data_IF_973887091816
#
_entry.id   IF_973887091816
#
_cell.length_a   1.000
_cell.length_b   1.000
_cell.length_c   1.000
_cell.angle_alpha   90.00
_cell.angle_beta   90.00
_cell.angle_gamma   90.00
#
_symmetry.space_group_name_H-M   'P 1'
#
loop_
_entity.id
_entity.type
_entity.pdbx_description
1 polymer ?
#
# COMPACT_ATOMS: atom_id res chain seq x y z
N UNK A 1 8.11 13.01 17.52
CA UNK A 1 7.54 14.48 17.46
C UNK A 1 6.36 14.38 17.32
N UNK A 2 5.44 13.25 16.20
CA UNK A 2 4.18 12.71 16.04
C UNK A 2 3.49 12.26 17.02
N UNK A 3 4.34 11.58 17.60
CA UNK A 3 3.62 10.96 18.65
C UNK A 3 3.21 11.71 19.79
N UNK A 4 4.50 13.04 20.05
CA UNK A 4 3.71 13.61 21.16
C UNK A 4 2.90 14.24 21.17
N UNK A 5 2.26 14.73 19.75
CA UNK A 5 1.32 15.37 19.49
C UNK A 5 -0.01 14.66 19.44
N UNK A 6 0.12 13.87 19.42
CA UNK A 6 -1.20 12.69 19.48
C UNK A 6 -2.37 12.96 20.41
N UNK A 7 -1.47 13.46 21.77
CA UNK A 7 -2.40 12.79 23.09
C UNK A 7 -2.88 11.87 23.57
N UNK A 8 -4.31 11.96 24.52
CA UNK A 8 -5.04 11.08 24.30
C UNK A 8 -5.97 10.54 23.22
N UNK A 9 -6.11 11.20 22.11
CA UNK A 9 -6.51 10.44 21.06
C UNK A 9 -5.99 8.71 20.28
N UNK A 10 -6.70 8.51 20.63
CA UNK A 10 -6.62 7.10 20.07
C UNK A 10 -6.32 6.83 18.61
N UNK A 11 -6.93 7.39 17.57
CA UNK A 11 -7.16 7.28 16.60
C UNK A 11 -5.40 7.97 15.65
N UNK A 12 -5.71 9.06 16.39
CA UNK A 12 -4.18 9.91 16.12
C UNK A 12 -3.13 9.27 16.36
N UNK A 13 -3.16 8.56 17.56
CA UNK A 13 -2.21 7.52 17.82
C UNK A 13 -1.76 5.97 16.96
N UNK A 14 -2.79 6.01 16.61
CA UNK A 14 -2.81 4.42 15.95
C UNK A 14 -2.39 4.90 14.30
N UNK A 15 -2.61 6.65 13.71
CA UNK A 15 -2.54 6.22 12.28
C UNK A 15 -1.33 7.06 12.56
N UNK A 16 -0.42 7.31 14.10
CA UNK A 16 1.25 7.76 13.59
C UNK A 16 1.95 6.27 14.19
N UNK A 17 1.66 5.51 14.76
CA UNK A 17 2.35 4.32 15.09
C UNK A 17 2.39 3.80 13.60
N UNK A 18 1.19 3.55 12.91
CA UNK A 18 1.15 2.67 11.44
C UNK A 18 2.21 3.53 10.50
N UNK A 19 1.97 4.77 10.56
CA UNK A 19 3.15 5.51 9.63
C UNK A 19 4.40 5.27 10.09
N UNK A 20 4.98 5.65 11.12
CA UNK A 20 6.32 4.98 11.99
C UNK A 20 6.74 3.60 11.89
N UNK A 21 5.76 2.11 11.39
CA UNK A 21 6.03 1.16 11.10
C UNK A 21 6.33 1.22 9.66
N UNK A 22 5.30 2.17 9.12
CA UNK A 22 6.16 1.81 7.33
C UNK A 22 7.24 2.53 6.73
N UNK A 23 7.49 3.17 7.57
CA UNK A 23 8.49 4.04 8.14
C UNK A 23 9.67 3.02 7.75
N UNK A 24 9.86 2.04 8.73
CA UNK A 24 10.87 1.17 10.05
C UNK A 24 10.33 0.58 8.50
N UNK A 25 9.48 -0.12 8.33
CA UNK A 25 9.78 -1.25 6.93
C UNK A 25 10.28 -0.60 5.77
N UNK A 26 10.06 0.61 5.37
CA UNK A 26 10.69 0.90 3.87
C UNK A 26 12.06 1.02 4.25
N UNK A 27 12.69 1.23 5.46
CA UNK A 27 14.13 0.84 5.48
C UNK A 27 15.07 -0.14 6.36
N UNK A 28 14.11 -1.52 5.86
CA UNK A 28 14.34 -2.74 6.15
C UNK A 28 14.96 -2.84 7.84
N UNK A 29 14.34 -2.39 8.52
CA UNK A 29 13.98 -2.28 9.87
C UNK A 29 13.08 -3.53 10.47
N UNK A 30 12.98 -4.93 10.27
CA UNK A 30 11.90 -5.92 10.51
C UNK A 30 11.48 -5.43 11.73
N UNK A 31 12.34 -5.62 12.66
CA UNK A 31 11.98 -5.89 13.92
C UNK A 31 11.59 -4.63 14.91
N UNK A 32 11.99 -3.67 14.46
CA UNK A 32 11.27 -2.51 15.16
C UNK A 32 10.27 -2.16 14.64
N UNK A 33 9.71 -2.42 12.99
CA UNK A 33 8.03 -2.55 12.42
C UNK A 33 7.31 -3.64 12.96
N UNK A 34 7.83 -4.81 13.07
CA UNK A 34 7.08 -5.69 14.02
C UNK A 34 6.69 -4.88 15.61
N UNK A 35 7.52 -3.91 16.28
CA UNK A 35 7.33 -3.99 17.36
C UNK A 35 6.05 -2.62 17.48
N UNK A 36 6.34 -2.16 16.34
CA UNK A 36 5.24 -0.45 16.21
C UNK A 36 3.94 -1.32 15.46
N UNK A 37 3.78 -2.14 14.46
CA UNK A 37 2.95 -2.98 14.39
C UNK A 37 1.81 -3.40 15.45
N UNK A 38 2.71 -3.85 16.25
CA UNK A 38 1.58 -4.19 17.64
C UNK A 38 1.48 -3.38 18.22
N UNK A 39 2.14 -2.20 18.79
CA UNK A 39 1.34 -1.13 18.69
C UNK A 39 0.39 -1.01 18.03
N UNK A 40 0.41 -0.30 17.10
CA UNK A 40 -0.40 0.14 16.41
C UNK A 40 -1.88 -0.61 16.21
N UNK A 41 -1.80 -2.08 16.46
CA UNK A 41 -2.74 -2.69 16.54
C UNK A 41 -3.48 -2.54 17.68
N UNK A 42 -2.98 -2.69 18.58
CA UNK A 42 -3.50 -2.52 20.31
C UNK A 42 -4.14 -0.63 20.14
N UNK A 43 -3.31 0.28 19.27
CA UNK A 43 -4.37 1.64 19.53
C UNK A 43 -5.53 1.58 18.67
N UNK A 44 -5.55 0.71 17.14
CA UNK A 44 -6.46 0.75 16.26
C UNK A 44 -7.64 -0.18 17.26
N UNK A 45 -7.72 -1.52 18.19
CA UNK A 45 -8.89 -1.64 18.38
C UNK A 45 -9.64 -1.05 19.46
N UNK A 46 -8.48 -0.28 20.03
CA UNK A 46 -9.03 0.83 21.08
C UNK A 46 -9.47 1.67 20.31
N UNK A 47 -9.47 2.49 19.60
CA UNK A 47 -9.98 3.69 18.41
C UNK A 47 -10.95 3.38 17.47
N UNK A 48 -11.04 2.04 17.04
CA UNK A 48 -12.08 1.75 16.21
C UNK A 48 -11.98 2.36 15.27
N UNK A 49 -12.42 2.26 13.94
CA UNK A 49 -12.96 2.60 12.58
C UNK A 49 -11.56 2.06 11.67
N UNK A 50 -12.66 2.34 10.13
CA UNK A 50 -12.44 1.36 9.38
C UNK A 50 -11.09 1.51 8.70
N UNK A 51 -10.53 2.93 8.53
CA UNK A 51 -9.89 3.53 7.92
C UNK A 51 -8.10 3.22 8.44
N UNK A 52 -8.40 2.88 10.31
CA UNK A 52 -7.35 3.02 10.48
C UNK A 52 -6.69 0.95 10.27
N UNK A 53 -8.12 0.39 10.35
CA UNK A 53 -7.84 -1.16 10.53
C UNK A 53 -7.37 -2.01 8.95
N UNK A 54 -7.99 -0.85 7.59
CA UNK A 54 -7.02 -0.94 6.36
C UNK A 54 -5.85 -1.04 6.25
N UNK A 55 -5.14 0.50 6.44
CA UNK A 55 -3.83 1.01 6.84
C UNK A 55 -3.19 -0.24 7.59
N UNK A 56 -3.83 -0.81 8.85
CA UNK A 56 -3.41 -1.52 9.94
C UNK A 56 -2.57 -2.98 8.87
N UNK A 57 -3.96 -3.42 8.30
CA UNK A 57 -3.69 -4.77 7.18
C UNK A 57 -2.83 -4.51 6.21
N UNK A 58 -3.02 -2.98 5.25
CA UNK A 58 -1.30 -3.00 4.53
C UNK A 58 0.17 -3.20 4.90
N UNK A 59 -0.20 -2.74 6.45
CA UNK A 59 1.50 -2.74 6.93
C UNK A 59 1.64 -3.86 7.23
N UNK A 60 0.66 -4.84 7.73
CA UNK A 60 1.04 -6.22 7.64
C UNK A 60 1.40 -7.14 6.87
N UNK A 61 0.61 -7.22 5.62
CA UNK A 61 0.62 -7.43 4.58
C UNK A 61 2.39 -7.71 3.90
N UNK A 62 2.69 -6.36 3.76
CA UNK A 62 3.90 -5.90 3.41
C UNK A 62 5.41 -6.17 4.35
N UNK A 63 4.89 -6.77 5.50
CA UNK A 63 6.11 -6.96 6.51
C UNK A 63 6.29 -8.27 6.51
N UNK A 64 5.10 -9.14 6.52
CA UNK A 64 4.52 -10.64 6.01
C UNK A 64 5.65 -10.84 4.50
N UNK A 65 4.95 -9.99 3.20
CA UNK A 65 5.83 -10.16 2.14
C UNK A 65 7.45 -10.18 2.48
N UNK A 66 8.23 -9.28 3.08
CA UNK A 66 9.50 -8.85 3.60
C UNK A 66 10.06 -9.80 4.11
N UNK A 67 9.17 -10.53 5.05
CA UNK A 67 9.92 -11.94 6.03
C UNK A 67 9.64 -12.87 5.04
N UNK A 68 9.25 -13.60 4.01
CA UNK A 68 8.85 -14.29 2.88
C UNK A 68 7.41 -15.30 3.53
N UNK A 69 6.60 -14.52 4.07
CA UNK A 69 5.37 -15.07 4.56
C UNK A 69 3.99 -15.13 3.77
N UNK A 70 4.21 -15.22 2.54
CA UNK A 70 3.58 -15.16 1.44
C UNK A 70 2.25 -15.59 1.80
N UNK A 71 2.00 -16.11 2.35
CA UNK A 71 0.71 -17.01 2.87
C UNK A 71 -0.19 -15.78 3.76
N UNK A 72 0.46 -15.45 5.11
CA UNK A 72 0.21 -13.92 5.54
C UNK A 72 -0.01 -13.22 5.24
N UNK A 73 0.88 -12.30 4.18
CA UNK A 73 0.71 -11.28 2.87
C UNK A 73 -1.03 -11.21 2.41
N UNK A 74 -1.05 -12.59 1.79
CA UNK A 74 -2.27 -12.51 1.12
C UNK A 74 -3.63 -12.11 1.85
N UNK A 75 -3.42 -13.12 2.61
CA UNK A 75 -4.39 -13.16 4.17
C UNK A 75 -4.64 -11.32 4.60
N UNK A 76 -3.87 -10.49 4.58
CA UNK A 76 -3.51 -9.73 5.62
C UNK A 76 -4.44 -8.42 4.09
N UNK A 77 -3.68 -8.67 2.99
CA UNK A 77 -4.00 -8.32 1.54
C UNK A 77 -5.86 -8.14 1.27
N UNK A 78 -6.26 -9.15 1.79
CA UNK A 78 -7.52 -9.51 1.54
C UNK A 78 -8.34 -8.77 2.09
N UNK A 79 -7.93 -8.98 3.58
CA UNK A 79 -8.79 -8.22 4.66
C UNK A 79 -8.53 -6.65 4.36
N UNK A 80 -7.48 -6.38 3.86
CA UNK A 80 -7.70 -4.72 3.71
C UNK A 80 -8.39 -4.65 2.01
N UNK A 81 -8.48 -5.23 1.54
CA UNK A 81 -9.81 -4.85 0.49
C UNK A 81 -10.69 -5.53 0.70
N UNK A 82 -11.47 -6.22 1.69
CA UNK A 82 -12.73 -5.93 2.45
C UNK A 82 -13.01 -5.06 3.25
N UNK A 83 -12.60 -4.59 4.09
CA UNK A 83 -12.46 -3.67 4.66
C UNK A 83 -12.39 -2.26 3.72
N UNK A 84 -12.14 -1.87 2.40
CA UNK A 84 -11.86 -1.21 1.97
C UNK A 84 -13.71 -1.29 1.12
N UNK A 85 -14.04 -1.95 0.88
CA UNK A 85 -14.93 -1.73 -0.10
C UNK A 85 -16.01 -0.84 0.18
N UNK A 86 -16.55 -0.95 1.40
CA UNK A 86 -17.54 0.12 1.67
C UNK A 86 -16.59 1.17 2.08
N UNK A 87 -15.25 1.38 1.84
CA UNK A 87 -14.63 2.91 2.58
C UNK A 87 -15.06 3.53 1.28
N UNK A 88 -15.53 5.29 1.56
CA UNK A 88 -15.82 6.03 0.79
C UNK A 88 -14.69 6.85 -0.40
N UNK A 89 -13.37 6.18 -0.06
CA UNK A 89 -12.23 6.50 -0.78
C UNK A 89 -11.82 5.84 -1.99
N UNK A 90 -12.00 5.83 -3.04
CA UNK A 90 -11.79 5.08 -4.57
C UNK A 90 -10.11 4.87 -4.48
N UNK A 91 -9.33 6.29 -3.78
CA UNK A 91 -7.95 5.37 -3.69
C UNK A 91 -7.87 4.41 -2.49
N UNK A 92 -8.28 4.30 -1.18
CA UNK A 92 -7.89 3.66 -0.12
C UNK A 92 -8.24 2.17 -1.16
N UNK A 93 -9.45 1.95 -1.76
CA UNK A 93 -9.88 0.94 -2.53
C UNK A 93 -8.63 0.02 -3.24
N UNK A 94 -8.31 1.57 -4.29
CA UNK A 94 -7.10 1.08 -5.41
C UNK A 94 -5.70 0.61 -4.64
N UNK A 95 -5.71 1.50 -3.53
CA UNK A 95 -4.17 1.06 -2.86
C UNK A 95 -4.25 -0.57 -2.03
N UNK A 96 -5.56 -1.05 -1.85
CA UNK A 96 -5.71 -2.16 -1.50
C UNK A 96 -5.62 -3.37 -2.39
N UNK A 97 -5.96 -2.82 -3.34
CA UNK A 97 -5.86 -3.97 -4.58
C UNK A 97 -4.49 -4.01 -4.99
N UNK A 98 -4.09 -3.26 -4.66
CA UNK A 98 -2.04 -2.89 -5.00
C UNK A 98 -1.48 -3.87 -4.16
N UNK A 99 -1.69 -3.77 -2.77
CA UNK A 99 -1.39 -4.18 -1.99
C UNK A 99 -1.45 -5.69 -2.09
N UNK A 100 -2.75 -6.46 -2.41
CA UNK A 100 -3.02 -7.47 -3.06
C UNK A 100 -2.26 -7.84 -4.20
N UNK A 101 -2.26 -7.27 -4.76
CA UNK A 101 -1.25 -8.14 -6.41
C UNK A 101 -0.13 -8.00 -5.98
N UNK A 102 0.77 -7.36 -5.14
CA UNK A 102 2.08 -7.38 -4.85
C UNK A 102 2.31 -8.89 -3.83
N UNK A 103 1.14 -9.01 -2.39
CA UNK A 103 1.08 -10.12 -1.91
C UNK A 103 1.18 -11.62 -2.53
N UNK A 104 0.41 -11.46 -4.03
CA UNK A 104 -0.21 -12.56 -4.75
C UNK A 104 1.46 -12.67 -5.50
N UNK A 105 1.85 -11.59 -5.98
CA UNK A 105 3.60 -11.87 -7.12
C UNK A 105 4.29 -12.49 -5.78
N UNK A 106 4.30 -12.30 -4.48
CA UNK A 106 5.56 -12.84 -4.26
C UNK A 106 5.28 -13.65 -3.49
N UNK A 107 4.22 -14.43 -3.36
CA UNK A 107 3.60 -15.96 -2.96
C UNK A 107 3.69 -16.92 -4.07
N UNK A 108 4.15 -16.14 -5.17
CA UNK A 108 4.49 -16.81 -6.75
C UNK A 108 2.94 -16.64 -7.75
N UNK A 109 1.74 -16.15 -7.18
CA UNK A 109 0.75 -16.38 -7.76
C UNK A 109 0.14 -15.41 -8.59
N UNK A 110 1.18 -15.45 -9.94
CA UNK A 110 1.52 -14.39 -11.22
C UNK A 110 -0.01 -14.31 -11.69
N UNK A 111 -0.57 -15.30 -11.99
CA UNK A 111 -1.87 -14.77 -12.85
C UNK A 111 -2.86 -14.08 -11.96
N UNK A 112 -3.39 -14.31 -10.52
CA UNK A 112 -4.02 -13.72 -10.16
C UNK A 112 -3.22 -12.11 -9.71
N UNK A 113 -1.98 -12.24 -9.66
CA UNK A 113 -1.58 -11.09 -9.67
C UNK A 113 -1.76 -10.03 -10.69
N UNK A 114 -1.48 -10.34 -11.67
CA UNK A 114 -1.59 -9.94 -12.42
C UNK A 114 -3.23 -9.40 -13.51
N UNK A 115 -4.09 -10.32 -13.27
CA UNK A 115 -5.44 -9.83 -12.69
C UNK A 115 -5.94 -8.64 -12.07
N UNK A 116 -5.39 -8.69 -11.07
CA UNK A 116 -5.88 -7.98 -9.86
C UNK A 116 -5.07 -6.67 -9.90
N UNK A 117 -3.44 -6.73 -10.82
CA UNK A 117 -2.74 -5.40 -10.88
C UNK A 117 -3.35 -4.64 -12.34
N UNK A 118 -4.14 -5.28 -13.30
CA UNK A 118 -4.45 -4.72 -14.89
C UNK A 118 -5.69 -3.91 -14.10
N UNK A 119 -6.68 -4.61 -13.61
CA UNK A 119 -7.81 -3.84 -13.05
C UNK A 119 -7.98 -2.50 -12.22
N UNK A 120 -6.59 -2.82 -11.26
CA UNK A 120 -6.41 -1.85 -10.45
C UNK A 120 -5.73 -0.68 -11.26
N UNK A 121 -5.22 -0.86 -12.48
CA UNK A 121 -4.50 0.31 -13.08
C UNK A 121 -5.79 0.89 -13.50
N UNK A 122 -6.62 -0.01 -14.98
CA UNK A 122 -7.74 0.71 -15.16
C UNK A 122 -8.52 1.52 -13.92
N UNK A 123 -8.59 1.51 -12.82
CA UNK A 123 -8.97 2.27 -11.56
C UNK A 123 -8.69 3.44 -11.92
N UNK A 124 -7.20 3.42 -11.43
CA UNK A 124 -6.44 3.93 -11.17
C UNK A 124 -6.42 5.60 -12.13
N UNK A 125 -6.07 5.08 -13.49
CA UNK A 125 -6.33 6.44 -14.40
C UNK A 125 -7.03 7.21 -13.83
N UNK A 126 -8.80 7.23 -14.02
CA UNK A 126 -9.40 8.39 -14.31
C UNK A 126 -9.20 9.40 -12.90
N UNK A 127 -8.83 8.53 -11.89
CA UNK A 127 -8.44 9.04 -10.45
C UNK A 127 -7.66 9.72 -10.63
N UNK A 128 -6.38 9.80 -11.59
CA UNK A 128 -5.07 10.63 -11.27
C UNK A 128 -4.50 10.11 -10.18
N UNK A 129 -4.22 8.77 -9.82
CA UNK A 129 -3.29 8.32 -8.76
C UNK A 129 -2.47 7.59 -9.46
N UNK A 130 -1.59 9.01 -9.50
CA UNK A 130 -0.43 8.55 -10.33
C UNK A 130 0.61 7.87 -9.61
N UNK A 131 1.25 7.38 -8.18
CA UNK A 131 2.26 6.88 -7.35
C UNK A 131 1.08 5.61 -7.87
N UNK A 132 -0.15 5.19 -7.69
CA UNK A 132 -0.19 4.09 -7.44
C UNK A 132 -0.39 3.27 -8.72
N UNK A 133 -0.55 4.44 -9.86
CA UNK A 133 0.04 4.19 -11.87
C UNK A 133 1.17 3.26 -11.27
N UNK A 134 2.09 3.85 -10.85
CA UNK A 134 3.50 3.90 -11.49
C UNK A 134 3.82 2.20 -10.42
N UNK A 135 2.84 2.43 -9.17
CA UNK A 135 3.65 0.92 -8.13
C UNK A 135 2.54 0.05 -9.66
N UNK A 136 1.74 0.04 -10.05
CA UNK A 136 1.31 -1.02 -10.57
C UNK A 136 1.71 -1.31 -11.92
N UNK A 137 2.16 -0.35 -12.75
CA UNK A 137 3.27 -0.31 -13.78
C UNK A 137 4.11 -1.17 -13.30
N UNK A 138 5.05 -1.07 -12.50
CA UNK A 138 6.19 -1.06 -12.32
C UNK A 138 6.48 -2.68 -11.80
N UNK A 139 5.37 -3.43 -11.24
CA UNK A 139 4.60 -4.46 -11.35
C UNK A 139 4.48 -5.52 -12.04
N UNK A 140 3.81 -4.72 -13.28
CA UNK A 140 3.27 -5.36 -14.40
C UNK A 140 4.97 -5.37 -15.28
N UNK A 141 5.48 -4.31 -15.18
CA UNK A 141 6.98 -4.72 -15.97
C UNK A 141 7.47 -5.70 -15.30
N UNK A 142 7.13 -6.19 -14.52
CA UNK A 142 8.20 -7.32 -14.02
C UNK A 142 7.54 -9.07 -13.86
N UNK A 143 6.27 -8.69 -14.07
CA UNK A 143 5.52 -10.06 -13.97
C UNK A 143 4.85 -10.00 -15.54
N UNK A 144 4.71 -8.82 -16.43
CA UNK A 144 3.59 -9.36 -17.81
C UNK A 144 2.14 -8.53 -17.26
N UNK A 145 1.78 -8.53 -18.14
CA UNK A 145 0.21 -7.92 -18.10
C UNK A 145 -1.00 -9.15 -19.03
N UNK A 146 -2.16 -8.81 -18.92
CA UNK A 146 -2.63 -9.53 -19.91
C UNK A 146 -3.97 -8.40 -20.54
N UNK A 147 -3.81 -7.44 -20.04
CA UNK A 147 -4.56 -6.51 -20.71
C UNK A 147 -3.86 -5.20 -21.50
N UNK A 148 -2.39 -4.79 -20.96
CA UNK A 148 -1.63 -4.08 -21.95
C UNK A 148 -0.44 -4.70 -22.55
N UNK A 149 0.09 -4.13 -23.74
CA UNK A 149 1.32 -4.59 -24.05
C UNK A 149 2.47 -4.54 -23.79
N UNK A 150 3.66 -4.95 -22.99
CA UNK A 150 5.17 -4.49 -22.52
C UNK A 150 5.15 -2.92 -22.81
N UNK A 151 5.56 -2.76 -24.08
CA UNK A 151 5.44 -0.67 -24.60
C UNK A 151 4.95 -0.13 -23.83
N UNK A 152 3.28 -0.51 -23.27
CA UNK A 152 2.53 0.58 -22.70
C UNK A 152 2.68 0.27 -21.42
N UNK A 153 2.89 -0.84 -20.77
CA UNK A 153 3.31 -0.74 -19.21
C UNK A 153 4.41 -0.10 -18.93
N UNK A 154 5.27 -0.05 -20.03
CA UNK A 154 7.25 0.54 -19.90
C UNK A 154 6.30 2.54 -19.59
N UNK A 155 5.61 2.68 -20.61
CA UNK A 155 5.48 3.99 -21.07
C UNK A 155 4.83 4.52 -19.71
N UNK A 156 3.17 4.08 -19.64
CA UNK A 156 2.84 3.96 -18.33
C UNK A 156 3.61 4.23 -16.97
N UNK A 157 4.28 3.10 -16.54
CA UNK A 157 5.83 3.40 -15.43
C UNK A 157 6.54 4.69 -15.56
N UNK A 158 7.12 5.24 -16.72
CA UNK A 158 7.84 5.93 -16.74
C UNK A 158 7.47 7.56 -16.87
N UNK A 159 6.57 7.61 -17.17
CA UNK A 159 5.46 8.78 -17.15
C UNK A 159 5.11 8.97 -16.21
N UNK A 160 4.21 8.40 -15.39
CA UNK A 160 4.38 8.17 -13.67
C UNK A 160 5.50 8.58 -12.91
N UNK A 161 6.38 8.00 -13.20
CA UNK A 161 7.38 8.05 -12.46
C UNK A 161 8.21 9.92 -12.63
N UNK A 162 8.23 9.96 -13.84
CA UNK A 162 8.62 11.20 -14.16
C UNK A 162 7.60 12.87 -13.45
N UNK A 163 6.19 12.32 -13.45
CA UNK A 163 5.34 12.91 -12.85
C UNK A 163 5.66 12.90 -11.53
N UNK A 164 6.00 11.88 -10.87
CA UNK A 164 6.28 12.05 -9.69
C UNK A 164 7.59 12.83 -9.12
N UNK A 165 8.52 12.70 -10.18
CA UNK A 165 9.73 13.90 -9.63
C UNK A 165 9.37 14.66 -10.13
N UNK A 166 8.72 15.71 -10.72
CA UNK A 166 8.40 16.87 -11.20
C UNK A 166 7.73 17.39 -10.22
N UNK A 167 6.71 16.71 -9.22
CA UNK A 167 5.61 17.20 -8.38
C UNK A 167 6.21 16.90 -7.12
N UNK A 168 7.11 15.91 -6.79
CA UNK A 168 7.99 16.05 -5.57
C UNK A 168 9.48 17.14 -5.34
N UNK A 169 9.46 18.32 -6.51
CA UNK A 169 10.53 18.91 -6.16
C UNK A 169 10.51 20.45 -5.94
N UNK A 170 9.75 20.56 -5.51
CA UNK A 170 9.44 21.98 -5.30
C UNK A 170 8.62 21.93 -3.59
N UNK A 171 10.49 21.88 -2.73
CA UNK A 171 10.17 22.64 -1.50
C UNK A 171 10.10 23.93 -1.52
N UNK A 172 9.24 24.98 -1.54
CA UNK A 172 9.24 26.26 -1.21
C UNK A 172 9.95 26.61 0.14
N UNK A 173 11.45 26.80 0.30
CA UNK A 173 12.11 27.79 1.04
C UNK A 173 11.60 29.11 0.89
N UNK A 174 10.81 29.34 2.21
CA UNK A 174 10.35 30.60 2.69
C UNK A 174 10.79 30.50 4.35
#
# INVERSE_FOLDING_TARGET
RALAAAGPDAAASADALTGLDADALGVGRFNASQRLLNRAAAATDVAGGRRLGVRLAWVRAELAMMRGDGAGAVEHAERAVAAAADHPSARHRVKSDVVLAAALCSRGDLAHSRAVADAALAAADPLGLVPLRWALASLLAGIGSETYTPTQVTAIRDVSADTVRHRGGVWSDH
#
